data_IF_156815664401
#
_entry.id   IF_156815664401
#
_cell.length_a   1.000
_cell.length_b   1.000
_cell.length_c   1.000
_cell.angle_alpha   90.00
_cell.angle_beta   90.00
_cell.angle_gamma   90.00
#
_symmetry.space_group_name_H-M   'P 1'
#
loop_
_entity.id
_entity.type
_entity.pdbx_description
1 polymer ?
#
# COMPACT_ATOMS: atom_id res chain seq x y z
N UNK A 1 -16.53 4.96 -5.97
CA UNK A 1 -16.12 4.87 -4.19
C UNK A 1 -15.64 4.32 -3.85
N UNK A 2 -14.60 4.57 -2.79
CA UNK A 2 -13.23 4.48 -2.52
C UNK A 2 -13.58 4.08 -0.70
N UNK A 3 -13.26 2.74 -0.46
CA UNK A 3 -13.27 2.44 0.67
C UNK A 3 -12.50 2.29 1.42
N UNK A 4 -12.20 2.70 2.51
CA UNK A 4 -10.26 2.70 3.22
C UNK A 4 -10.77 1.82 4.57
N UNK A 5 -9.81 0.92 5.06
CA UNK A 5 -10.17 0.91 6.40
C UNK A 5 -8.71 0.97 7.05
N UNK A 6 -9.44 1.58 8.54
CA UNK A 6 -8.29 2.57 8.96
C UNK A 6 -7.47 1.27 9.62
N UNK A 7 -6.18 1.28 10.21
CA UNK A 7 -5.55 0.56 11.20
C UNK A 7 -4.71 1.32 12.40
N UNK A 8 -6.02 2.23 12.64
CA UNK A 8 -5.88 3.46 13.66
C UNK A 8 -4.42 3.88 13.84
N UNK A 9 -4.14 4.67 12.39
CA UNK A 9 -2.72 5.67 11.93
C UNK A 9 -3.53 6.92 12.38
N UNK A 10 -2.13 7.92 12.22
CA UNK A 10 -2.57 9.33 12.41
C UNK A 10 -2.47 9.62 10.96
N UNK A 11 -1.70 9.28 10.06
CA UNK A 11 -2.08 9.32 8.46
C UNK A 11 -3.22 9.07 7.91
N UNK A 12 -4.44 8.20 8.17
CA UNK A 12 -5.38 7.49 8.01
C UNK A 12 -6.15 8.82 7.29
N UNK A 13 -6.35 10.02 8.02
CA UNK A 13 -7.09 11.24 7.40
C UNK A 13 -6.20 11.55 6.01
N UNK A 14 -4.89 11.33 6.62
CA UNK A 14 -4.24 12.74 5.11
C UNK A 14 -4.51 11.32 3.94
N UNK A 15 -5.00 10.01 3.88
CA UNK A 15 -5.13 8.79 2.69
C UNK A 15 -6.19 8.77 2.67
N UNK A 16 -7.92 9.56 3.24
CA UNK A 16 -8.70 9.69 3.14
C UNK A 16 -8.77 10.78 2.56
N UNK A 17 -8.36 12.19 2.81
CA UNK A 17 -8.34 12.95 2.24
C UNK A 17 -7.63 13.49 0.71
N UNK A 18 -6.50 12.34 0.50
CA UNK A 18 -6.09 12.67 -0.45
C UNK A 18 -6.90 11.38 -1.79
N UNK A 19 -7.62 10.60 -1.15
CA UNK A 19 -8.51 9.65 -2.12
C UNK A 19 -9.48 10.28 -2.31
N UNK A 20 -10.10 11.59 -1.73
CA UNK A 20 -11.17 11.98 -2.11
C UNK A 20 -11.08 13.11 -3.04
N UNK A 21 -10.05 13.44 -3.67
CA UNK A 21 -9.38 14.42 -4.56
C UNK A 21 -9.79 13.38 -5.84
N UNK A 22 -10.51 12.09 -5.81
CA UNK A 22 -9.98 11.56 -7.42
C UNK A 22 -11.50 10.69 -6.95
N UNK A 23 -12.38 10.09 -5.81
CA UNK A 23 -13.54 9.39 -5.59
C UNK A 23 -14.00 9.72 -4.23
N UNK A 24 -15.50 9.36 -4.05
CA UNK A 24 -16.08 9.24 -3.27
C UNK A 24 -15.43 8.67 -1.85
N UNK A 25 -15.20 9.11 -1.15
CA UNK A 25 -14.17 8.26 0.08
C UNK A 25 -15.23 8.02 1.12
N UNK A 26 -15.30 6.34 1.76
CA UNK A 26 -15.90 6.03 3.16
C UNK A 26 -14.90 5.14 3.68
N UNK A 27 -14.54 5.65 5.17
CA UNK A 27 -13.41 5.26 6.30
C UNK A 27 -14.43 4.44 6.85
N UNK A 28 -13.82 3.17 7.41
CA UNK A 28 -14.12 2.45 8.92
C UNK A 28 -13.20 1.89 9.44
N UNK A 29 -13.11 1.85 10.90
CA UNK A 29 -11.96 0.99 11.41
C UNK A 29 -12.08 -0.59 11.44
N UNK A 30 -10.98 -0.81 11.45
CA UNK A 30 -10.48 -2.22 10.77
C UNK A 30 -11.54 -3.15 11.77
N UNK A 31 -11.75 -3.36 12.96
CA UNK A 31 -12.52 -3.89 13.36
C UNK A 31 -14.27 -3.90 13.57
N UNK A 32 -15.10 -2.32 12.92
CA UNK A 32 -16.41 -2.25 12.46
C UNK A 32 -16.41 -2.14 11.02
N UNK A 33 -15.67 -3.04 10.07
CA UNK A 33 -15.78 -2.93 8.83
C UNK A 33 -17.07 -3.24 8.28
N UNK A 34 -17.86 -2.43 7.91
CA UNK A 34 -18.98 -2.85 7.15
C UNK A 34 -19.06 -3.79 5.53
N UNK A 35 -18.79 -4.74 5.23
CA UNK A 35 -18.92 -5.74 4.36
C UNK A 35 -20.17 -4.92 3.15
N UNK A 36 -21.79 -4.48 3.60
CA UNK A 36 -22.16 -3.44 2.56
C UNK A 36 -21.66 -2.68 2.10
N UNK A 37 -20.61 -1.71 2.98
CA UNK A 37 -20.02 -0.55 2.12
C UNK A 37 -18.96 -0.93 0.96
N UNK A 38 -18.39 -2.03 1.41
CA UNK A 38 -17.11 -3.03 0.63
C UNK A 38 -17.52 -3.40 -0.57
N UNK A 39 -19.06 -4.07 -0.27
CA UNK A 39 -19.42 -4.67 -1.68
C UNK A 39 -19.96 -3.18 -2.81
N UNK A 40 -20.29 -2.21 -1.99
CA UNK A 40 -20.72 -1.20 -3.31
C UNK A 40 -19.31 -0.33 -3.52
N UNK A 41 -18.24 -0.42 -2.75
CA UNK A 41 -17.01 0.43 -3.23
C UNK A 41 -16.52 -0.61 -4.35
N UNK A 42 -16.08 0.50 -5.65
CA UNK A 42 -14.91 -0.14 -6.72
C UNK A 42 -13.44 -0.44 -6.01
N UNK A 43 -13.19 0.28 -4.78
CA UNK A 43 -11.45 -0.27 -4.24
C UNK A 43 -11.79 0.15 -2.84
N UNK A 44 -11.00 -1.19 -2.50
CA UNK A 44 -10.79 -1.06 -0.95
C UNK A 44 -8.98 -0.71 -0.66
N UNK A 45 -8.68 0.19 0.15
CA UNK A 45 -7.81 0.70 0.88
C UNK A 45 -7.31 0.09 1.71
N UNK A 46 -6.71 -0.88 2.09
CA UNK A 46 -5.85 -0.91 3.00
C UNK A 46 -4.83 0.04 3.87
N UNK A 47 -4.97 1.02 4.75
CA UNK A 47 -4.61 2.30 5.57
C UNK A 47 -2.62 1.92 6.26
N UNK A 48 -2.73 2.97 6.60
CA UNK A 48 -1.12 2.53 6.75
C UNK A 48 -1.57 2.09 8.82
N UNK A 49 -0.79 1.72 9.62
CA UNK A 49 -0.97 1.35 10.97
C UNK A 49 0.40 1.27 11.83
N UNK A 50 0.14 0.82 13.28
CA UNK A 50 1.01 0.71 14.10
C UNK A 50 1.23 -1.41 14.01
N UNK A 51 2.13 -1.56 14.64
CA UNK A 51 2.38 -3.16 14.93
C UNK A 51 2.65 -3.90 13.25
N UNK A 52 2.24 -5.69 13.49
CA UNK A 52 2.28 -5.71 12.38
C UNK A 52 1.20 -6.54 11.68
N UNK A 53 1.07 -6.55 10.25
CA UNK A 53 0.09 -7.43 9.37
C UNK A 53 -0.51 -8.79 10.54
N UNK A 54 0.15 -9.14 11.56
CA UNK A 54 -0.67 -10.55 12.51
C UNK A 54 -1.53 -9.99 13.69
N UNK A 55 -1.52 -8.43 13.82
CA UNK A 55 -2.22 -7.99 14.73
C UNK A 55 -3.74 -7.75 14.00
N UNK A 56 -4.23 -7.98 12.69
CA UNK A 56 -4.93 -7.80 11.90
C UNK A 56 -5.99 -9.22 10.91
N UNK A 57 -6.36 -9.84 12.08
CA UNK A 57 -6.82 -10.72 11.17
C UNK A 57 -8.12 -10.50 10.75
N UNK A 58 -8.27 -9.56 10.79
CA UNK A 58 -10.23 -9.02 9.72
C UNK A 58 -9.98 -8.34 8.77
N UNK A 59 -8.60 -7.69 8.78
CA UNK A 59 -8.22 -7.43 7.56
C UNK A 59 -8.06 -8.76 6.81
N UNK A 60 -7.21 -9.61 6.89
CA UNK A 60 -6.73 -10.69 6.28
C UNK A 60 -8.18 -11.41 5.92
N UNK A 61 -8.94 -11.63 6.54
CA UNK A 61 -10.30 -12.25 6.07
C UNK A 61 -10.71 -11.66 5.03
N UNK A 62 -11.32 -9.90 5.06
CA UNK A 62 -11.30 -9.29 4.23
C UNK A 62 -10.63 -9.10 2.74
N UNK A 63 -9.17 -9.01 2.88
CA UNK A 63 -8.51 -9.28 1.72
C UNK A 63 -8.66 -10.65 0.75
N UNK A 64 -8.94 -12.35 1.69
CA UNK A 64 -9.25 -13.16 1.32
C UNK A 64 -10.28 -12.84 0.45
N UNK A 65 -11.32 -12.74 0.95
CA UNK A 65 -12.72 -12.73 0.70
C UNK A 65 -13.00 -11.96 -0.50
N UNK A 66 -12.49 -10.26 -0.71
CA UNK A 66 -12.62 -9.77 -2.30
C UNK A 66 -11.34 -9.59 -2.73
N UNK A 67 -9.93 -10.39 -2.76
CA UNK A 67 -9.18 -10.38 -3.79
C UNK A 67 -9.60 -11.09 -5.21
N UNK A 68 -9.25 -10.23 -5.92
CA UNK A 68 -9.72 -10.90 -7.41
C UNK A 68 -10.97 -10.03 -7.86
N UNK A 69 -11.90 -9.34 -6.96
CA UNK A 69 -13.18 -9.25 -6.97
C UNK A 69 -13.23 -7.30 -6.96
N UNK A 70 -12.54 -6.82 -6.00
CA UNK A 70 -12.58 -5.34 -6.08
C UNK A 70 -10.58 -5.32 -6.23
N UNK A 71 -10.74 -4.06 -6.46
CA UNK A 71 -9.18 -2.90 -6.59
C UNK A 71 -8.76 -3.11 -5.79
N UNK A 72 -7.72 -3.07 -5.16
CA UNK A 72 -6.61 -2.79 -3.56
C UNK A 72 -5.88 -2.66 -3.67
N UNK A 73 -5.37 -1.62 -2.91
CA UNK A 73 -4.33 -0.55 -2.89
C UNK A 73 -3.82 -1.05 -1.00
N UNK A 74 -2.86 -0.94 -0.87
CA UNK A 74 -2.12 -1.22 0.57
C UNK A 74 -1.15 -0.11 0.95
N UNK A 75 -1.09 0.64 1.57
CA UNK A 75 -0.21 1.96 2.24
C UNK A 75 0.67 1.65 3.51
N UNK A 76 1.85 1.10 3.60
CA UNK A 76 2.51 1.20 4.16
C UNK A 76 2.60 -0.26 5.11
N UNK A 77 1.35 -0.60 6.22
CA UNK A 77 1.05 -1.49 7.01
C UNK A 77 0.00 -2.17 5.87
N UNK A 78 -0.58 -1.66 5.09
CA UNK A 78 -1.65 -2.10 3.86
C UNK A 78 -0.78 -3.32 3.14
N UNK A 79 0.33 -2.23 2.42
CA UNK A 79 1.53 -2.99 1.63
C UNK A 79 2.42 -4.58 2.32
N UNK A 80 2.74 -4.25 3.29
CA UNK A 80 2.63 -5.52 4.02
C UNK A 80 2.16 -6.47 4.66
N UNK A 81 0.71 -6.01 4.79
CA UNK A 81 0.00 -6.99 5.32
C UNK A 81 -1.17 -7.55 3.93
N UNK A 82 -1.46 -7.03 2.58
CA UNK A 82 -1.51 -7.89 1.71
C UNK A 82 -0.32 -8.67 0.93
N UNK A 83 0.81 -8.76 1.11
CA UNK A 83 2.14 -9.45 0.72
C UNK A 83 1.92 -10.44 1.86
N UNK A 84 1.68 -10.46 3.25
CA UNK A 84 1.46 -11.45 4.15
C UNK A 84 0.33 -12.09 3.51
N UNK A 85 -0.58 -11.85 3.25
CA UNK A 85 -1.35 -12.47 2.89
C UNK A 85 -1.08 -13.41 2.13
N UNK A 86 -0.21 -13.29 1.14
CA UNK A 86 0.09 -13.92 -0.37
C UNK A 86 1.50 -14.77 0.20
N UNK A 87 1.94 -15.16 1.36
CA UNK A 87 2.87 -15.93 2.21
C UNK A 87 3.82 -15.20 2.74
N UNK A 88 4.45 -13.84 1.99
CA UNK A 88 5.59 -13.12 2.53
C UNK A 88 5.65 -12.93 3.97
N UNK A 89 7.17 -12.87 4.36
CA UNK A 89 7.36 -13.04 5.91
C UNK A 89 7.66 -11.26 5.44
N UNK A 90 7.63 -10.50 6.86
CA UNK A 90 7.26 -9.31 6.80
C UNK A 90 8.05 -9.27 8.33
N UNK A 91 9.45 -8.78 8.50
CA UNK A 91 10.38 -8.63 9.68
C UNK A 91 10.97 -6.84 9.66
N UNK A 92 11.62 -6.91 10.89
CA UNK A 92 12.45 -5.76 11.03
C UNK A 92 13.97 -5.55 10.27
N UNK A 93 13.74 -4.32 10.19
CA UNK A 93 14.98 -3.61 9.28
C UNK A 93 15.64 -2.99 10.19
N UNK A 94 17.14 -3.23 10.32
CA UNK A 94 18.04 -2.39 10.84
C UNK A 94 18.03 -0.80 11.21
N UNK A 95 17.37 -0.41 9.83
CA UNK A 95 17.16 1.48 10.19
C UNK A 95 16.06 1.82 10.22
N UNK A 96 15.29 2.31 11.45
CA UNK A 96 14.15 2.56 11.61
C UNK A 96 13.64 3.94 10.73
N UNK A 97 12.77 4.30 9.87
CA UNK A 97 12.61 5.14 9.18
C UNK A 97 11.33 5.58 9.81
N UNK A 98 11.34 7.30 10.03
CA UNK A 98 10.35 7.82 10.81
C UNK A 98 10.54 9.55 10.42
N UNK A 99 9.92 9.98 9.61
CA UNK A 99 9.91 10.96 8.99
C UNK A 99 10.97 11.33 8.03
N UNK A 100 11.63 10.63 7.32
CA UNK A 100 12.64 10.07 6.53
C UNK A 100 12.34 11.03 4.98
N UNK A 101 13.06 11.39 3.71
CA UNK A 101 12.47 11.54 2.76
C UNK A 101 13.79 10.60 2.20
N UNK A 102 13.31 9.95 1.01
CA UNK A 102 14.51 8.79 0.51
C UNK A 102 13.82 9.08 -1.29
N UNK A 103 15.22 8.56 -1.59
CA UNK A 103 14.68 8.26 -3.00
C UNK A 103 14.35 6.75 -3.76
N UNK A 104 13.20 6.72 -4.44
CA UNK A 104 12.90 5.47 -4.81
C UNK A 104 13.05 5.35 -6.41
N UNK A 105 13.15 4.21 -6.87
CA UNK A 105 13.69 4.14 -8.52
C UNK A 105 12.04 2.67 -8.75
N UNK A 106 12.02 3.31 -9.95
CA UNK A 106 11.03 2.22 -10.61
C UNK A 106 12.12 0.97 -11.26
N UNK A 107 12.17 -0.04 -11.07
CA UNK A 107 12.75 -1.51 -11.44
C UNK A 107 12.58 -2.39 -12.36
N UNK A 108 10.96 -2.27 -12.47
CA UNK A 108 10.45 -3.18 -13.46
C UNK A 108 10.37 -2.83 -14.58
N UNK A 109 10.14 -3.14 -15.20
CA UNK A 109 9.32 -2.88 -16.99
C UNK A 109 7.63 -3.05 -17.12
N UNK A 110 7.20 -3.93 -16.07
CA UNK A 110 6.00 -4.18 -15.75
C UNK A 110 4.92 -3.48 -15.52
N UNK A 111 6.12 -1.87 -14.18
CA UNK A 111 5.38 -1.20 -13.68
C UNK A 111 4.25 -0.56 -14.80
N UNK A 112 3.55 0.15 -13.38
CA UNK A 112 2.25 1.11 -14.39
C UNK A 112 3.48 2.55 -14.22
N UNK A 113 4.35 2.49 -14.01
CA UNK A 113 5.42 3.61 -14.08
C UNK A 113 6.71 3.20 -14.82
N UNK A 114 7.38 4.46 -15.63
CA UNK A 114 8.31 3.96 -16.58
C UNK A 114 8.99 3.52 -15.89
N UNK A 115 10.26 2.82 -15.90
CA UNK A 115 11.34 2.09 -15.17
C UNK A 115 12.53 2.98 -15.64
N UNK A 116 13.33 3.16 -14.36
CA UNK A 116 14.54 4.18 -14.41
C UNK A 116 14.03 5.50 -13.52
N UNK A 117 12.16 5.87 -13.66
CA UNK A 117 12.02 7.01 -12.74
C UNK A 117 12.38 7.03 -11.00
N UNK A 118 12.42 8.18 -10.49
CA UNK A 118 12.95 7.93 -9.11
C UNK A 118 11.87 9.22 -8.78
N UNK A 119 11.54 8.96 -7.41
CA UNK A 119 10.31 9.81 -6.49
C UNK A 119 11.24 10.17 -5.73
N UNK A 120 10.92 11.20 -5.28
CA UNK A 120 11.51 11.36 -3.62
C UNK A 120 10.27 11.02 -2.92
N UNK A 121 10.28 10.06 -1.67
CA UNK A 121 8.82 9.43 -0.93
C UNK A 121 9.25 9.79 0.70
N UNK A 122 8.07 10.06 0.98
CA UNK A 122 8.47 9.64 3.21
C UNK A 122 8.27 8.43 3.67
N UNK A 123 9.34 7.95 4.25
CA UNK A 123 8.95 6.91 5.09
C UNK A 123 8.66 6.77 6.33
N UNK A 124 7.86 6.09 7.31
CA UNK A 124 7.27 6.28 8.37
C UNK A 124 7.55 4.36 9.03
N UNK A 125 8.14 3.64 8.35
CA UNK A 125 8.23 1.85 8.74
C UNK A 125 9.66 1.36 9.56
N UNK A 126 9.39 0.73 10.46
CA UNK A 126 10.77 0.01 11.09
C UNK A 126 10.53 -1.76 10.22
N UNK A 127 9.47 -1.90 9.56
CA UNK A 127 8.97 -3.19 9.42
C UNK A 127 9.42 -3.47 7.92
N UNK A 128 10.18 -4.17 6.95
CA UNK A 128 9.91 -4.75 5.26
C UNK A 128 9.47 -6.07 4.89
N UNK A 129 9.66 -5.88 3.77
CA UNK A 129 9.47 -7.56 2.95
C UNK A 129 10.76 -8.12 3.45
N UNK A 130 10.78 -9.65 4.07
CA UNK A 130 12.12 -10.45 3.30
C UNK A 130 12.05 -11.29 2.50
N UNK A 131 12.96 -11.04 1.69
CA UNK A 131 13.34 -11.26 0.23
C UNK A 131 14.25 -12.34 0.36
N UNK A 132 14.83 -13.43 -0.37
CA UNK A 132 13.85 -13.31 -1.60
C UNK A 132 12.36 -13.45 -1.60
N UNK A 133 11.38 -12.97 -2.01
CA UNK A 133 9.90 -13.06 -1.78
C UNK A 133 9.87 -13.24 -3.72
N UNK A 134 9.01 -14.68 -3.73
CA UNK A 134 9.03 -14.94 -5.45
C UNK A 134 7.75 -15.11 -5.39
N UNK A 135 6.92 -14.52 -6.50
CA UNK A 135 4.98 -14.81 -6.59
C UNK A 135 5.29 -14.73 -7.93
N UNK A 136 4.10 -15.34 -8.33
CA UNK A 136 3.85 -15.59 -9.74
C UNK A 136 2.97 -14.43 -10.46
N UNK A 137 2.31 -13.84 -9.50
CA UNK A 137 1.29 -12.70 -9.77
C UNK A 137 1.85 -11.31 -9.27
N UNK A 138 2.81 -11.27 -8.25
CA UNK A 138 3.19 -9.68 -7.41
C UNK A 138 4.69 -9.46 -7.96
N UNK A 139 4.45 -8.40 -8.62
CA UNK A 139 6.09 -7.69 -9.27
C UNK A 139 6.42 -6.94 -7.69
N UNK A 140 7.44 -6.92 -7.89
CA UNK A 140 8.31 -5.66 -6.94
C UNK A 140 8.31 -4.57 -7.99
N UNK A 141 7.83 -3.79 -8.11
CA UNK A 141 8.08 -2.62 -8.92
C UNK A 141 9.01 -1.41 -8.62
N UNK A 142 9.01 -0.68 -7.46
CA UNK A 142 9.90 -0.21 -6.57
C UNK A 142 11.12 -0.17 -5.85
N UNK A 143 12.16 0.05 -6.28
CA UNK A 143 12.86 0.20 -4.52
C UNK A 143 13.47 1.42 -4.24
N UNK A 144 13.82 1.49 -2.95
CA UNK A 144 14.75 2.77 -2.20
C UNK A 144 16.25 2.47 -3.37
N UNK A 145 16.47 3.85 -3.89
CA UNK A 145 17.87 3.44 -4.32
C UNK A 145 19.28 3.11 -2.93
N UNK A 146 18.97 3.55 -2.09
CA UNK A 146 20.10 3.29 -0.95
C UNK A 146 20.32 2.04 -0.02
N UNK A 147 18.70 1.63 0.24
CA UNK A 147 18.73 0.38 0.96
C UNK A 147 18.25 -0.53 0.21
N UNK A 148 17.73 -0.37 -1.24
CA UNK A 148 17.57 -1.43 -1.58
C UNK A 148 15.82 -2.50 -1.51
N UNK A 149 15.49 -1.90 -0.19
CA UNK A 149 14.07 -2.34 -0.23
C UNK A 149 13.33 -2.27 -0.59
N UNK A 150 12.45 -3.28 -1.13
CA UNK A 150 11.16 -2.83 -1.85
C UNK A 150 10.27 -2.21 -1.44
N UNK A 151 10.03 -1.41 -2.35
CA UNK A 151 8.75 -0.12 -2.02
C UNK A 151 7.80 0.45 -2.54
N UNK A 152 7.41 -1.01 -3.73
CA UNK A 152 5.89 -0.71 -3.95
C UNK A 152 6.22 -2.29 -4.80
N UNK A 153 4.66 -3.10 -4.93
CA UNK A 153 4.62 -3.94 -5.63
C UNK A 153 3.05 -3.53 -6.70
N UNK A 154 2.66 -4.71 -7.96
CA UNK A 154 1.97 -4.48 -8.66
C UNK A 154 1.14 -6.07 -8.63
N UNK A 155 0.20 -6.06 -8.63
CA UNK A 155 -0.76 -7.26 -9.71
C UNK A 155 -1.55 -6.97 -10.56
N UNK A 156 -1.07 -6.63 -11.75
CA UNK A 156 -1.91 -6.31 -12.73
C UNK A 156 -3.45 -6.98 -13.08
N UNK A 157 -2.86 -8.05 -12.56
CA UNK A 157 -4.02 -9.16 -13.17
C UNK A 157 -5.33 -9.33 -12.31
N UNK A 158 -4.87 -8.92 -11.04
CA UNK A 158 -5.79 -8.56 -10.08
C UNK A 158 -6.53 -7.41 -9.53
N UNK A 159 -5.58 -6.30 -10.15
CA UNK A 159 -5.50 -4.88 -9.56
C UNK A 159 -5.80 -4.76 -8.10
N UNK A 160 -4.51 -4.89 -8.08
CA UNK A 160 -3.66 -5.48 -6.72
C UNK A 160 -2.42 -4.85 -6.59
N UNK A 161 -2.41 -3.21 -5.64
CA UNK A 161 -1.36 -2.25 -5.64
C UNK A 161 -1.05 -2.16 -4.10
N UNK A 162 0.63 -1.95 -4.06
CA UNK A 162 0.82 -1.28 -2.41
C UNK A 162 2.46 -0.65 -2.71
N UNK A 163 2.15 0.51 -1.84
CA UNK A 163 3.50 1.49 -1.54
C UNK A 163 3.49 1.44 0.16
N UNK A 164 5.11 0.51 0.36
CA UNK A 164 5.47 0.61 1.19
C UNK A 164 5.79 2.30 2.36
N UNK A 165 6.18 3.33 1.39
CA UNK A 165 5.95 4.64 1.50
C UNK A 165 4.65 5.26 1.80
N UNK A 166 4.78 6.48 2.14
CA UNK A 166 3.26 7.26 2.38
C UNK A 166 3.25 8.31 1.36
N UNK A 167 2.35 7.74 0.10
CA UNK A 167 2.19 8.81 -0.77
C UNK A 167 1.31 9.86 -0.37
N UNK A 168 0.66 9.51 0.79
CA UNK A 168 -0.25 10.82 1.57
C UNK A 168 0.74 11.80 2.61
N UNK A 169 2.19 11.56 2.56
CA UNK A 169 2.82 12.53 3.78
C UNK A 169 3.09 13.73 2.31
N UNK A 170 3.44 14.90 3.16
CA UNK A 170 3.62 16.19 2.92
C UNK A 170 5.74 15.96 2.00
N UNK A 171 6.05 14.81 2.27
CA UNK A 171 7.49 14.46 2.17
C UNK A 171 7.39 13.50 1.14
N UNK A 172 6.41 13.27 0.58
CA UNK A 172 6.00 12.58 -1.41
C UNK A 172 5.84 13.78 -2.27
N UNK A 173 6.75 14.44 -3.09
CA UNK A 173 6.38 15.58 -3.62
C UNK A 173 5.23 15.00 -4.54
N UNK A 174 5.07 13.50 -5.54
CA UNK A 174 4.10 13.57 -5.64
C UNK A 174 3.15 12.41 -6.26
N UNK A 175 2.69 12.02 -4.66
CA UNK A 175 2.48 11.43 -4.03
C UNK A 175 0.27 11.60 -4.68
N UNK A 176 -0.31 12.89 -5.42
CA UNK A 176 -1.31 12.29 -5.94
C UNK A 176 -0.98 11.94 -7.27
N UNK A 177 0.06 12.17 -7.71
CA UNK A 177 0.36 11.41 -9.44
C UNK A 177 0.21 10.26 -9.27
N UNK A 178 1.07 9.45 -8.09
CA UNK A 178 1.38 8.34 -8.07
C UNK A 178 0.07 7.85 -7.49
N UNK A 179 -1.10 7.75 -6.70
CA UNK A 179 -2.60 7.12 -6.52
C UNK A 179 -3.14 7.67 -7.61
N UNK A 180 -3.35 8.99 -8.17
CA UNK A 180 -4.09 8.69 -9.34
C UNK A 180 -3.92 7.78 -10.47
N UNK A 181 -2.35 7.16 -10.60
CA UNK A 181 -2.13 6.23 -11.78
C UNK A 181 -2.42 5.06 -11.34
N UNK A 182 -2.63 4.71 -10.05
CA UNK A 182 -3.41 3.44 -9.62
C UNK A 182 -4.62 3.53 -9.59
N UNK A 183 -5.24 3.99 -9.33
CA UNK A 183 -6.67 4.40 -9.31
C UNK A 183 -6.96 4.39 -10.72
N UNK A 184 -6.26 4.43 -12.01
CA UNK A 184 -6.64 4.70 -13.65
C UNK A 184 -6.51 3.44 -13.81
N UNK A 185 -6.07 2.38 -13.32
CA UNK A 185 -5.12 1.01 -13.79
C UNK A 185 -6.26 0.02 -13.92
#
# INVERSE_FOLDING_TARGET
MIYVIDHNDSFTHNVVHQLALFDKVECDNYNKVSEKKIKQASTIVFSPGPGSPKNYPITSKIYKKFKGKKKMIGICLGFQHILFCEGAKIIEQKKIYHGYQSNIQVVNNKSLFQKGKIFKVGRYHSLKLKEPFKSNNFEITMRCLNSKVAMAFENKKEKIYGFQFHPESFLTINGNVLIKKILSA
#
